data_IF_789070914591
#
_entry.id   IF_789070914591
#
_cell.length_a   1.000
_cell.length_b   1.000
_cell.length_c   1.000
_cell.angle_alpha   90.00
_cell.angle_beta   90.00
_cell.angle_gamma   90.00
#
_symmetry.space_group_name_H-M   'P 1'
#
loop_
_entity.id
_entity.type
_entity.pdbx_description
1 polymer ?
#
# COMPACT_ATOMS: atom_id res chain seq x y z
N UNK A 1 -71.97 40.11 19.38
CA UNK A 1 -70.98 38.77 19.15
C UNK A 1 -70.78 38.36 18.21
N UNK A 2 -69.21 38.73 17.67
CA UNK A 2 -68.70 38.62 16.20
C UNK A 2 -67.70 37.41 16.25
N UNK A 3 -67.84 36.43 15.47
CA UNK A 3 -67.03 35.37 15.10
C UNK A 3 -66.33 34.93 13.89
N UNK A 4 -64.76 35.50 14.43
CA UNK A 4 -64.18 35.82 13.46
C UNK A 4 -63.44 34.18 13.20
N UNK A 5 -63.50 33.55 11.61
CA UNK A 5 -62.82 32.19 11.31
C UNK A 5 -61.56 32.64 11.00
N UNK A 6 -60.50 31.96 11.50
CA UNK A 6 -58.94 32.24 11.15
C UNK A 6 -58.61 30.89 10.00
N UNK A 7 -58.76 31.51 8.93
CA UNK A 7 -58.22 30.34 7.83
C UNK A 7 -56.72 29.86 7.81
N UNK A 8 -56.47 29.24 7.97
CA UNK A 8 -54.96 28.71 8.32
C UNK A 8 -54.27 28.43 6.44
N UNK A 9 -53.93 29.26 6.27
CA UNK A 9 -53.11 29.09 4.85
C UNK A 9 -52.01 27.98 5.23
N UNK A 10 -52.04 26.55 4.84
CA UNK A 10 -50.93 25.93 5.13
C UNK A 10 -49.96 25.96 3.89
N UNK A 11 -48.90 26.87 3.70
CA UNK A 11 -47.86 26.93 3.00
C UNK A 11 -47.04 25.43 2.51
N UNK A 12 -46.99 24.48 1.58
CA UNK A 12 -46.31 23.77 1.51
C UNK A 12 -45.06 23.93 0.72
N UNK A 13 -44.16 23.80 1.33
CA UNK A 13 -43.04 24.26 1.12
C UNK A 13 -42.04 22.92 0.02
N UNK A 14 -42.15 23.10 -1.56
CA UNK A 14 -42.37 22.22 -2.33
C UNK A 14 -40.35 22.23 -2.07
N UNK A 15 -39.74 21.31 -1.61
CA UNK A 15 -38.15 21.37 -1.69
C UNK A 15 -37.82 20.58 -3.10
N UNK A 16 -37.09 21.74 -3.86
CA UNK A 16 -36.45 21.00 -4.83
C UNK A 16 -35.60 19.80 -4.80
N UNK A 17 -36.01 18.43 -5.08
CA UNK A 17 -34.61 17.61 -4.97
C UNK A 17 -33.64 17.84 -5.88
N UNK A 18 -32.44 18.70 -5.58
CA UNK A 18 -31.37 18.40 -6.47
C UNK A 18 -30.96 16.83 -6.73
N UNK A 19 -31.69 16.39 -7.57
CA UNK A 19 -30.99 15.59 -8.56
C UNK A 19 -29.50 15.56 -8.77
N UNK A 20 -28.70 14.86 -7.77
CA UNK A 20 -27.01 15.10 -7.96
C UNK A 20 -26.73 14.48 -9.38
N UNK A 21 -26.36 15.50 -10.09
CA UNK A 21 -25.72 14.83 -11.75
C UNK A 21 -24.98 14.06 -11.37
N UNK A 22 -24.69 12.73 -11.87
CA UNK A 22 -23.80 12.11 -11.69
C UNK A 22 -22.29 13.07 -11.87
N UNK A 23 -21.21 12.65 -11.02
CA UNK A 23 -20.23 13.52 -11.52
C UNK A 23 -19.71 13.14 -13.07
N UNK A 24 -19.76 14.04 -14.04
CA UNK A 24 -19.32 13.63 -15.26
C UNK A 24 -17.55 13.11 -14.90
N UNK A 25 -17.92 11.82 -15.58
CA UNK A 25 -16.46 10.93 -15.91
C UNK A 25 -15.45 11.73 -16.43
N UNK A 26 -13.97 12.21 -15.26
CA UNK A 26 -13.50 12.29 -15.74
C UNK A 26 -12.42 11.85 -17.09
N UNK A 27 -12.54 12.81 -18.06
CA UNK A 27 -12.21 12.81 -19.43
C UNK A 27 -10.98 13.20 -19.78
N UNK A 28 -10.15 12.55 -20.41
CA UNK A 28 -8.77 13.06 -20.69
C UNK A 28 -9.18 13.52 -22.14
N UNK A 29 -8.23 14.23 -22.05
CA UNK A 29 -7.81 14.85 -23.66
C UNK A 29 -7.32 14.15 -24.88
N UNK A 30 -8.18 14.00 -25.59
CA UNK A 30 -7.37 12.93 -26.47
C UNK A 30 -5.91 13.33 -27.09
N UNK A 31 -6.07 15.15 -27.35
CA UNK A 31 -4.56 15.62 -27.96
C UNK A 31 -3.63 16.08 -27.11
N UNK A 32 -4.17 15.76 -25.28
CA UNK A 32 -2.88 15.80 -24.57
C UNK A 32 -1.69 15.35 -24.69
N UNK A 33 -0.32 15.91 -24.82
CA UNK A 33 0.75 14.79 -24.68
C UNK A 33 0.78 13.80 -23.31
N UNK A 34 -0.12 12.67 -24.24
CA UNK A 34 0.78 11.64 -22.97
C UNK A 34 1.66 11.45 -22.52
N UNK A 35 2.30 11.29 -21.17
CA UNK A 35 3.43 10.82 -20.68
C UNK A 35 3.25 9.52 -20.66
N UNK A 36 4.61 9.03 -21.69
CA UNK A 36 4.64 7.72 -21.81
C UNK A 36 5.75 7.55 -20.61
N UNK A 37 5.57 6.47 -19.46
CA UNK A 37 6.24 5.95 -18.84
C UNK A 37 6.96 4.59 -19.59
N UNK A 38 8.52 4.88 -19.95
CA UNK A 38 8.97 3.96 -20.52
C UNK A 38 9.73 3.27 -19.54
N UNK A 39 8.64 2.00 -18.89
CA UNK A 39 9.09 0.96 -18.31
C UNK A 39 10.18 -0.13 -18.50
N UNK A 40 10.61 0.67 -19.88
CA UNK A 40 11.89 -0.18 -20.73
C UNK A 40 13.48 0.38 -20.48
N UNK A 41 12.93 1.82 -19.47
CA UNK A 41 14.42 2.08 -19.59
C UNK A 41 14.98 1.63 -18.22
N UNK A 42 16.47 1.75 -18.60
CA UNK A 42 17.95 0.91 -17.99
C UNK A 42 17.18 0.49 -16.67
N UNK A 43 16.81 0.06 -15.61
CA UNK A 43 17.37 -0.25 -14.25
C UNK A 43 18.50 -0.11 -13.63
N UNK A 44 18.77 0.91 -13.08
CA UNK A 44 20.02 1.60 -12.36
C UNK A 44 20.40 0.70 -11.15
N UNK A 45 21.62 -0.39 -11.59
CA UNK A 45 22.45 -0.95 -10.91
C UNK A 45 21.87 -2.01 -10.14
N UNK A 46 22.10 -2.63 -9.12
CA UNK A 46 21.91 -3.48 -7.90
C UNK A 46 20.74 -2.29 -6.66
N UNK A 47 19.77 -2.40 -6.23
CA UNK A 47 19.34 -1.86 -5.01
C UNK A 47 19.63 -1.59 -4.02
N UNK A 48 20.31 -0.77 -3.52
CA UNK A 48 20.34 -0.60 -1.68
C UNK A 48 19.65 -0.84 -1.16
N UNK A 49 20.00 -1.82 -0.03
CA UNK A 49 18.65 -1.93 0.92
C UNK A 49 18.71 -0.89 2.07
N UNK A 50 19.64 -0.20 2.25
CA UNK A 50 20.14 1.41 2.62
C UNK A 50 20.59 1.95 2.15
N UNK A 51 20.07 3.24 2.44
CA UNK A 51 20.23 4.12 1.13
C UNK A 51 20.27 5.31 2.25
N UNK A 52 21.36 6.40 2.46
CA UNK A 52 21.52 7.97 3.57
C UNK A 52 21.10 8.38 2.59
N UNK A 53 20.26 8.87 1.24
CA UNK A 53 19.28 9.73 0.72
C UNK A 53 18.62 10.34 1.39
N UNK A 54 18.04 9.59 2.20
CA UNK A 54 16.60 10.01 3.33
C UNK A 54 17.43 10.84 4.18
N UNK A 55 18.51 10.28 4.95
CA UNK A 55 19.15 10.94 5.75
C UNK A 55 19.92 12.43 5.30
N UNK A 56 20.71 12.30 4.40
CA UNK A 56 21.07 13.73 3.77
C UNK A 56 19.76 14.31 3.03
N UNK A 57 18.45 13.89 2.62
CA UNK A 57 17.90 14.84 2.48
C UNK A 57 17.05 15.53 3.66
N UNK A 58 16.67 14.86 4.42
CA UNK A 58 16.36 15.60 6.02
C UNK A 58 16.99 16.40 6.17
N UNK A 59 18.20 16.37 6.47
CA UNK A 59 19.42 17.26 6.93
C UNK A 59 19.73 18.57 5.50
N UNK A 60 19.44 17.96 4.57
CA UNK A 60 19.46 19.64 3.29
C UNK A 60 18.49 20.18 3.92
N UNK A 61 16.92 19.41 3.55
CA UNK A 61 15.70 19.94 3.91
C UNK A 61 15.76 21.10 5.30
N UNK A 62 16.59 20.78 6.41
CA UNK A 62 16.11 21.01 7.59
C UNK A 62 17.10 22.29 7.16
N UNK A 63 17.65 23.18 6.52
CA UNK A 63 18.73 23.98 6.00
C UNK A 63 18.15 24.42 4.81
N UNK A 64 17.46 24.00 4.11
CA UNK A 64 16.96 24.73 3.14
C UNK A 64 16.03 25.94 3.64
N UNK A 65 16.28 27.37 3.18
CA UNK A 65 14.73 28.40 3.77
C UNK A 65 13.66 27.54 2.83
N UNK A 66 12.62 28.61 3.89
CA UNK A 66 11.34 27.75 3.27
C UNK A 66 11.07 28.38 1.69
N UNK A 67 10.67 27.71 0.95
CA UNK A 67 10.89 27.88 -0.71
C UNK A 67 10.23 29.34 -0.59
N UNK A 68 10.70 30.02 -1.83
CA UNK A 68 10.14 31.37 -2.30
C UNK A 68 8.51 30.62 -2.73
N UNK A 69 7.60 32.08 -2.31
CA UNK A 69 6.62 32.21 -2.61
C UNK A 69 6.49 32.23 -4.36
N UNK A 70 6.83 31.28 -5.26
CA UNK A 70 7.06 31.77 -6.35
C UNK A 70 5.95 30.68 -7.24
N UNK A 71 5.21 30.77 -8.64
CA UNK A 71 4.99 29.62 -8.99
C UNK A 71 4.81 28.42 -8.97
N UNK A 72 4.14 27.66 -8.12
CA UNK A 72 4.45 26.20 -8.21
C UNK A 72 4.63 25.28 -9.37
N UNK A 73 5.64 25.30 -10.16
CA UNK A 73 5.66 24.65 -11.65
C UNK A 73 4.68 23.41 -11.42
N UNK A 74 3.90 23.60 -12.77
CA UNK A 74 2.66 22.57 -13.10
C UNK A 74 3.20 21.37 -12.62
N UNK A 75 2.57 20.57 -11.99
CA UNK A 75 2.79 19.32 -12.14
C UNK A 75 3.08 18.38 -13.38
N UNK A 76 4.14 17.70 -13.78
CA UNK A 76 4.25 16.74 -14.99
C UNK A 76 3.37 15.84 -14.90
N UNK A 77 2.92 15.16 -15.98
CA UNK A 77 2.03 13.20 -15.67
C UNK A 77 0.82 13.96 -15.54
N UNK A 78 0.57 14.98 -15.63
CA UNK A 78 -1.32 15.76 -16.17
C UNK A 78 -1.27 15.95 -17.37
N UNK A 79 -2.68 16.24 -17.03
CA UNK A 79 -2.78 16.49 -19.18
C UNK A 79 -3.23 18.37 -18.88
N UNK A 80 -3.83 18.62 -19.82
CA UNK A 80 -3.98 20.49 -19.48
C UNK A 80 -5.50 20.50 -18.58
N UNK A 81 -6.26 19.25 -18.03
CA UNK A 81 -7.05 19.45 -17.28
C UNK A 81 -6.77 19.42 -15.56
N UNK A 82 -4.89 18.90 -15.60
CA UNK A 82 -4.84 18.44 -14.12
C UNK A 82 -5.40 17.20 -13.90
N UNK A 83 -5.44 16.50 -15.11
CA UNK A 83 -6.03 15.11 -14.85
C UNK A 83 -4.90 14.20 -14.90
N UNK A 84 -4.88 13.35 -13.84
CA UNK A 84 -3.48 11.88 -13.92
C UNK A 84 -4.14 10.59 -14.60
N UNK A 85 -3.12 10.42 -15.92
CA UNK A 85 -3.48 9.48 -16.82
C UNK A 85 -3.56 8.49 -16.43
N UNK A 86 -3.92 7.13 -16.97
CA UNK A 86 -3.21 5.66 -16.86
C UNK A 86 -1.87 5.53 -17.49
N UNK A 87 -1.35 4.64 -16.29
CA UNK A 87 0.25 4.22 -16.46
C UNK A 87 0.40 2.77 -16.54
N UNK A 88 1.56 2.62 -16.33
CA UNK A 88 2.23 1.54 -15.92
C UNK A 88 2.25 1.10 -14.10
N UNK A 89 1.96 2.40 -13.75
CA UNK A 89 1.93 2.51 -11.99
C UNK A 89 0.64 3.28 -11.62
N UNK A 90 -0.69 3.57 -12.59
CA UNK A 90 -1.69 4.04 -12.17
C UNK A 90 -2.43 3.99 -12.98
N UNK A 91 -4.02 3.67 -12.72
CA UNK A 91 -5.19 3.45 -13.37
C UNK A 91 -6.26 4.10 -12.63
N UNK A 92 -6.78 4.85 -13.25
CA UNK A 92 -8.37 5.77 -12.65
C UNK A 92 -9.43 4.60 -12.70
N UNK A 93 -9.82 4.36 -10.67
CA UNK A 93 -10.64 3.94 -10.72
C UNK A 93 -11.75 4.43 -9.99
N UNK A 94 -11.87 5.20 -8.87
CA UNK A 94 -13.08 5.58 -7.95
C UNK A 94 -13.35 7.30 -8.52
N UNK A 95 -12.30 8.01 -9.06
CA UNK A 95 -12.74 9.03 -10.08
C UNK A 95 -13.43 8.29 -11.36
N UNK A 96 -13.41 7.71 -11.84
CA UNK A 96 -13.86 7.55 -13.25
C UNK A 96 -14.87 6.63 -13.20
N UNK A 97 -15.25 5.45 -12.00
CA UNK A 97 -16.36 4.66 -11.96
C UNK A 97 -16.48 4.12 -10.74
N UNK A 98 -17.96 4.24 -10.32
CA UNK A 98 -18.34 4.16 -8.72
C UNK A 98 -17.84 2.29 -8.75
N UNK A 99 -17.24 2.62 -6.86
CA UNK A 99 -16.52 1.64 -6.63
C UNK A 99 -17.70 1.45 -5.48
N UNK A 100 -17.98 -0.31 -5.29
CA UNK A 100 -18.82 -0.83 -4.24
C UNK A 100 -18.10 -0.97 -2.72
N UNK A 101 -18.68 -0.91 -1.93
CA UNK A 101 -17.94 -1.37 -0.54
C UNK A 101 -17.21 -2.60 -0.77
N UNK A 102 -17.62 -3.52 -1.27
CA UNK A 102 -17.60 -5.06 -1.33
C UNK A 102 -15.98 -4.93 -2.54
N UNK A 103 -16.17 -3.81 -3.11
CA UNK A 103 -14.69 -3.73 -4.17
C UNK A 103 -13.82 -3.48 -4.00
N UNK A 104 -14.18 -2.02 -2.62
CA UNK A 104 -12.76 -1.59 -2.10
C UNK A 104 -12.36 -2.49 -0.81
N UNK A 105 -13.31 -3.29 -0.25
CA UNK A 105 -12.82 -4.10 0.92
C UNK A 105 -12.31 -5.62 -0.04
N UNK A 106 -11.68 -5.84 -1.57
CA UNK A 106 -11.78 -6.85 -1.76
C UNK A 106 -10.10 -5.97 -2.25
N UNK A 107 -10.02 -4.49 -2.17
CA UNK A 107 -9.12 -4.09 -3.22
C UNK A 107 -8.36 -5.13 -4.78
N UNK A 108 -6.90 -5.54 -4.39
CA UNK A 108 -6.33 -6.04 -5.29
C UNK A 108 -6.46 -7.13 -5.02
N UNK A 109 -6.85 -8.19 -4.09
CA UNK A 109 -7.01 -9.43 -3.91
C UNK A 109 -7.76 -10.25 -5.32
N UNK A 110 -7.26 -10.92 -5.93
CA UNK A 110 -8.00 -11.86 -6.48
C UNK A 110 -8.14 -13.41 -6.04
N UNK A 111 -7.97 -13.73 -5.13
CA UNK A 111 -7.97 -15.42 -4.60
C UNK A 111 -8.19 -14.95 -2.77
N UNK A 112 -8.00 -15.90 -1.92
CA UNK A 112 -8.24 -16.39 -0.68
C UNK A 112 -6.56 -16.11 -0.16
N UNK A 113 -5.36 -15.79 -0.99
CA UNK A 113 -4.36 -15.55 -0.17
C UNK A 113 -3.53 -16.67 -0.19
N UNK A 114 -2.72 -16.67 0.84
CA UNK A 114 -1.65 -17.89 1.05
C UNK A 114 -2.40 -19.17 1.65
N UNK A 115 -1.72 -20.34 1.02
CA UNK A 115 -2.08 -21.71 1.52
C UNK A 115 -2.10 -21.98 2.66
N UNK A 116 -2.71 -22.19 3.87
CA UNK A 116 -2.80 -22.58 5.43
C UNK A 116 -2.78 -23.97 5.71
N UNK A 117 -3.27 -24.86 4.56
CA UNK A 117 -3.29 -26.51 4.99
C UNK A 117 -2.14 -27.05 4.85
N UNK A 118 -1.41 -26.71 4.13
CA UNK A 118 0.38 -27.31 4.61
C UNK A 118 1.10 -26.06 5.61
N UNK A 119 2.14 -26.53 5.58
CA UNK A 119 3.49 -25.91 6.12
C UNK A 119 3.73 -24.24 5.35
N UNK A 120 3.89 -23.57 5.73
CA UNK A 120 4.91 -22.17 5.38
C UNK A 120 6.10 -22.23 5.72
N UNK A 121 7.03 -22.28 4.49
CA UNK A 121 8.68 -22.49 4.53
C UNK A 121 8.89 -20.59 4.53
N UNK A 122 9.73 -20.60 5.53
CA UNK A 122 10.85 -19.08 5.87
C UNK A 122 12.14 -19.10 4.57
N UNK A 123 11.91 -18.17 4.12
CA UNK A 123 12.87 -18.41 3.00
C UNK A 123 14.11 -17.18 3.27
N UNK A 124 13.53 -16.43 4.01
CA UNK A 124 14.24 -15.24 4.70
C UNK A 124 13.81 -14.50 5.85
N UNK A 125 14.46 -14.00 6.58
CA UNK A 125 14.05 -12.99 7.48
C UNK A 125 14.58 -12.05 6.87
N UNK A 126 13.50 -10.87 7.84
CA UNK A 126 13.31 -9.53 7.08
C UNK A 126 14.87 -8.98 7.33
N UNK A 127 14.98 -8.47 6.26
CA UNK A 127 16.35 -7.55 6.68
C UNK A 127 16.65 -6.04 6.98
N UNK A 128 15.51 -5.17 6.97
CA UNK A 128 15.56 -3.80 6.67
C UNK A 128 14.21 -3.16 7.06
N UNK A 129 13.81 -2.27 8.02
CA UNK A 129 12.87 -1.88 8.20
C UNK A 129 12.01 -1.55 9.41
N UNK A 130 11.72 -1.39 10.23
CA UNK A 130 10.97 -1.35 11.82
C UNK A 130 10.49 -2.31 12.37
N UNK A 131 9.50 -3.15 11.51
CA UNK A 131 8.60 -3.97 11.72
C UNK A 131 9.55 -5.23 11.52
N UNK A 132 9.39 -6.30 12.32
CA UNK A 132 10.24 -7.46 11.87
C UNK A 132 8.82 -8.40 11.37
N UNK A 133 9.49 -9.33 10.28
CA UNK A 133 8.64 -10.16 9.18
C UNK A 133 9.95 -10.75 8.54
N UNK A 134 9.23 -12.07 7.89
CA UNK A 134 9.71 -12.32 7.22
C UNK A 134 9.29 -12.75 5.73
N UNK A 135 9.96 -13.59 4.68
CA UNK A 135 9.52 -13.72 3.41
C UNK A 135 9.52 -15.35 3.70
N UNK A 136 8.32 -15.94 3.66
CA UNK A 136 7.96 -17.36 3.00
C UNK A 136 7.12 -17.89 1.89
N UNK A 137 7.61 -18.91 1.59
CA UNK A 137 7.22 -19.88 0.08
C UNK A 137 5.74 -20.55 1.00
N UNK A 138 4.42 -21.10 0.97
CA UNK A 138 3.10 -21.19 0.79
C UNK A 138 3.45 -22.96 0.63
N UNK A 139 2.13 -23.56 0.65
CA UNK A 139 1.95 -25.28 0.19
C UNK A 139 2.61 -24.92 -1.22
N UNK A 140 1.14 -24.72 -1.45
CA UNK A 140 1.79 -24.44 -2.96
C UNK A 140 3.39 -23.26 -3.71
N UNK A 141 4.29 -22.75 -3.10
CA UNK A 141 5.15 -22.58 -3.58
C UNK A 141 5.00 -21.05 -4.12
N UNK A 142 4.08 -20.11 -3.92
CA UNK A 142 3.73 -18.97 -3.77
C UNK A 142 4.79 -18.20 -2.56
N UNK A 143 5.52 -17.27 -2.96
CA UNK A 143 5.65 -16.20 -2.42
C UNK A 143 5.38 -15.15 -1.66
N UNK A 144 4.81 -14.97 -0.34
CA UNK A 144 4.41 -13.65 0.69
C UNK A 144 5.89 -12.81 1.75
N UNK A 145 5.31 -11.89 1.72
CA UNK A 145 6.19 -11.00 2.39
C UNK A 145 5.00 -11.31 3.60
N UNK A 146 5.81 -11.48 4.75
CA UNK A 146 5.23 -11.68 6.02
C UNK A 146 5.39 -10.47 7.29
N UNK A 147 4.13 -9.68 7.98
CA UNK A 147 4.53 -9.23 8.92
C UNK A 147 3.67 -9.30 9.93
N UNK A 148 4.06 -8.78 11.37
CA UNK A 148 3.05 -9.28 12.38
C UNK A 148 3.06 -8.11 13.73
N UNK A 149 2.01 -7.66 14.26
CA UNK A 149 1.74 -6.75 15.05
C UNK A 149 2.68 -7.12 16.24
N UNK A 150 3.27 -5.72 16.54
CA UNK A 150 3.90 -5.70 18.03
C UNK A 150 2.92 -6.71 19.13
N UNK A 151 3.61 -6.53 20.42
CA UNK A 151 3.01 -7.59 21.48
C UNK A 151 1.91 -6.45 22.13
N UNK A 152 2.47 -6.05 22.28
CA UNK A 152 1.52 -4.86 23.03
C UNK A 152 0.36 -3.89 22.23
N UNK A 153 0.06 -4.05 20.66
CA UNK A 153 -0.72 -3.31 19.59
C UNK A 153 -0.82 -4.51 18.74
N UNK A 154 -2.20 -4.93 19.17
CA UNK A 154 -2.97 -6.03 18.13
C UNK A 154 -3.70 -5.05 17.15
N UNK A 155 -3.19 -5.90 15.79
CA UNK A 155 -4.00 -5.16 14.58
C UNK A 155 -3.57 -4.02 14.16
N UNK A 156 -2.53 -2.90 14.96
CA UNK A 156 -1.76 -1.96 14.60
C UNK A 156 -0.86 -2.16 13.21
N UNK A 157 -0.18 -2.82 13.52
CA UNK A 157 0.78 -2.81 11.58
C UNK A 157 -0.29 -3.38 10.67
N UNK A 158 -0.72 -4.81 11.13
CA UNK A 158 -1.27 -5.55 10.29
C UNK A 158 -2.70 -4.86 9.60
N UNK A 159 -3.32 -4.13 10.80
CA UNK A 159 -4.31 -3.54 9.76
C UNK A 159 -4.16 -2.16 9.38
N UNK A 160 -3.21 -1.40 9.62
CA UNK A 160 -2.57 -0.36 8.78
C UNK A 160 -1.81 -0.76 7.41
N UNK A 161 -1.51 -1.72 7.19
CA UNK A 161 -1.19 -2.06 6.14
C UNK A 161 -2.43 -2.46 5.18
N UNK A 162 -3.08 -3.85 5.59
CA UNK A 162 -4.10 -3.46 4.60
C UNK A 162 -5.36 -2.56 4.51
N UNK A 163 -5.78 -1.75 5.21
CA UNK A 163 -6.44 -0.55 5.36
C UNK A 163 -5.85 0.15 3.64
N UNK A 164 -4.72 0.50 4.27
CA UNK A 164 -3.23 1.29 3.00
C UNK A 164 -3.03 0.61 1.80
N UNK A 165 -3.56 -0.68 1.36
CA UNK A 165 -3.31 -1.08 0.47
C UNK A 165 -5.01 -1.39 -0.50
N UNK A 166 -6.24 -1.00 0.54
CA UNK A 166 -7.15 -1.29 0.43
C UNK A 166 -7.98 0.07 -0.72
N UNK A 167 -7.19 1.09 0.52
CA UNK A 167 -7.37 3.10 0.40
C UNK A 167 -6.42 3.29 -1.27
N UNK A 168 -5.44 2.81 -1.35
CA UNK A 168 -4.30 3.10 -2.44
C UNK A 168 -5.11 2.36 -3.94
N UNK A 169 -5.22 1.19 -3.37
CA UNK A 169 -5.64 0.20 -4.50
C UNK A 169 -7.02 0.95 -5.19
N UNK A 170 -8.29 1.65 -4.65
CA UNK A 170 -9.24 2.22 -4.80
C UNK A 170 -8.64 3.92 -5.51
N UNK A 171 -7.88 4.44 -4.90
CA UNK A 171 -7.29 5.55 -5.50
C UNK A 171 -6.56 5.57 -6.87
N UNK A 172 -6.15 4.48 -7.53
CA UNK A 172 -5.89 3.85 -8.86
C UNK A 172 -4.49 3.35 -8.77
N UNK A 173 -3.64 3.20 -7.70
CA UNK A 173 -2.24 2.57 -7.34
C UNK A 173 -2.33 1.55 -7.75
N UNK A 174 -1.07 0.65 -8.09
CA UNK A 174 -0.83 -0.74 -8.20
C UNK A 174 -0.25 -1.29 -7.43
N UNK A 175 -1.53 -1.89 -6.17
CA UNK A 175 -0.43 -2.21 -4.83
C UNK A 175 -0.51 -3.97 -5.11
N UNK A 176 0.31 -4.10 -3.88
CA UNK A 176 0.47 -6.29 -3.69
C UNK A 176 -0.78 -6.31 -2.98
N UNK A 177 -1.36 -7.86 -3.28
CA UNK A 177 -2.55 -8.51 -2.68
C UNK A 177 -1.82 -8.55 -1.21
N UNK A 178 -2.69 -8.14 -0.37
CA UNK A 178 -2.87 -8.33 1.03
C UNK A 178 -4.03 -9.14 1.55
N UNK A 179 -3.28 -10.12 2.68
CA UNK A 179 -4.52 -11.09 3.51
C UNK A 179 -4.15 -10.83 4.58
N UNK A 180 -5.35 -10.80 5.71
CA UNK A 180 -5.21 -11.37 7.32
C UNK A 180 -4.92 -12.37 7.65
N UNK A 181 -3.93 -13.28 8.30
CA UNK A 181 -4.03 -14.21 8.29
C UNK A 181 -3.81 -14.43 10.03
N UNK A 182 -4.60 -16.24 9.91
CA UNK A 182 -3.89 -16.30 11.67
C UNK A 182 -3.04 -17.40 11.44
N UNK A 183 -2.08 -17.72 11.91
CA UNK A 183 -0.90 -18.85 11.99
C UNK A 183 -0.71 -19.34 13.05
N UNK A 184 -0.21 -20.35 13.43
CA UNK A 184 0.90 -21.23 14.56
C UNK A 184 1.86 -21.29 14.35
N UNK A 185 2.59 -21.48 15.20
CA UNK A 185 3.91 -21.66 15.49
C UNK A 185 4.64 -22.70 14.46
N UNK A 186 4.01 -24.06 15.37
CA UNK A 186 4.06 -24.85 14.55
C UNK A 186 3.90 -25.38 13.04
N UNK A 187 2.77 -24.38 12.23
CA UNK A 187 2.70 -24.27 10.70
C UNK A 187 3.77 -23.70 9.93
N UNK A 188 5.02 -23.38 10.62
CA UNK A 188 5.94 -22.24 9.78
C UNK A 188 7.22 -22.93 10.64
N UNK A 189 8.22 -23.24 9.19
CA UNK A 189 9.24 -24.03 9.07
C UNK A 189 10.29 -23.32 8.71
N UNK A 190 11.55 -23.06 9.08
CA UNK A 190 12.63 -22.32 8.14
C UNK A 190 13.72 -23.09 7.60
N UNK A 191 13.41 -23.08 6.02
CA UNK A 191 14.55 -23.28 4.82
C UNK A 191 15.95 -23.41 5.37
N UNK A 192 16.61 -24.69 5.40
CA UNK A 192 17.66 -24.94 5.25
C UNK A 192 19.08 -23.73 5.22
N UNK A 193 18.70 -23.18 3.93
CA UNK A 193 19.10 -21.96 3.27
C UNK A 193 18.78 -20.92 3.50
N UNK A 194 17.74 -20.63 4.35
CA UNK A 194 17.31 -19.62 4.67
C UNK A 194 18.50 -18.77 5.20
N UNK A 195 18.29 -17.55 5.08
CA UNK A 195 19.11 -16.27 5.80
C UNK A 195 18.41 -15.19 6.65
N UNK A 196 19.11 -14.79 7.37
CA UNK A 196 18.57 -13.45 8.15
C UNK A 196 19.75 -12.50 8.82
N UNK A 197 19.51 -11.43 8.34
CA UNK A 197 20.20 -10.27 8.41
C UNK A 197 19.87 -9.43 9.32
N UNK A 198 20.35 -8.94 10.23
CA UNK A 198 19.99 -8.12 11.56
C UNK A 198 20.82 -6.90 11.61
N UNK A 199 20.29 -5.79 12.07
CA UNK A 199 20.81 -4.25 11.27
C UNK A 199 22.25 -4.19 11.87
N UNK A 200 23.19 -3.74 11.10
CA UNK A 200 24.65 -3.59 11.46
C UNK A 200 25.49 -5.10 11.34
N UNK A 201 24.61 -6.38 10.83
CA UNK A 201 26.06 -7.19 10.78
C UNK A 201 25.28 -8.22 9.65
N UNK A 202 26.70 -9.03 9.25
CA UNK A 202 26.55 -9.48 8.08
C UNK A 202 25.55 -11.22 8.04
N UNK A 203 24.81 -10.83 6.51
CA UNK A 203 23.69 -11.80 6.36
C UNK A 203 24.46 -13.38 7.20
N UNK A 204 23.67 -14.10 7.78
CA UNK A 204 24.03 -15.23 8.22
C UNK A 204 22.51 -16.30 8.39
N UNK A 205 22.84 -17.83 8.15
CA UNK A 205 21.52 -18.73 7.85
C UNK A 205 20.74 -18.25 9.55
N UNK A 206 19.34 -18.30 9.19
CA UNK A 206 18.75 -18.61 9.67
C UNK A 206 17.97 -19.73 10.29
N UNK A 207 17.84 -19.64 11.90
CA UNK A 207 17.38 -21.16 12.64
C UNK A 207 16.36 -21.10 13.17
N UNK A 208 15.66 -21.96 13.41
CA UNK A 208 14.17 -22.20 14.22
C UNK A 208 14.45 -21.60 15.35
N UNK A 209 15.34 -21.20 16.04
CA UNK A 209 15.12 -20.94 17.55
C UNK A 209 15.51 -18.73 17.26
N UNK A 210 15.73 -18.49 16.04
CA UNK A 210 15.35 -17.30 15.57
C UNK A 210 14.20 -16.80 15.12
N UNK A 211 13.53 -17.81 14.80
CA UNK A 211 12.30 -17.89 14.15
C UNK A 211 11.20 -17.86 15.44
N UNK A 212 11.25 -18.84 16.75
CA UNK A 212 10.94 -18.56 17.73
C UNK A 212 10.89 -17.08 18.61
N UNK A 213 12.65 -16.65 18.29
CA UNK A 213 12.32 -15.14 18.79
C UNK A 213 11.66 -14.07 18.13
N UNK A 214 11.22 -14.01 17.12
CA UNK A 214 10.26 -13.59 16.61
C UNK A 214 8.96 -13.44 16.64
N UNK A 215 8.71 -14.64 16.98
CA UNK A 215 6.95 -15.66 17.19
C UNK A 215 6.14 -14.67 18.33
N UNK A 216 7.26 -14.96 19.65
CA UNK A 216 7.29 -14.90 20.92
C UNK A 216 6.67 -13.42 20.95
N UNK A 217 8.14 -12.49 20.74
CA UNK A 217 8.04 -11.34 20.63
C UNK A 217 6.47 -10.44 19.79
N UNK A 218 5.84 -10.89 19.61
CA UNK A 218 4.56 -10.94 18.64
C UNK A 218 3.09 -11.27 19.71
N UNK A 219 2.36 -10.21 19.47
CA UNK A 219 1.01 -10.33 19.25
C UNK A 219 0.30 -11.62 19.40
N UNK A 220 -0.13 -12.18 20.04
CA UNK A 220 -0.57 -13.42 19.91
C UNK A 220 -1.94 -13.98 20.39
N UNK A 221 -2.74 -14.22 19.84
CA UNK A 221 -4.41 -14.49 20.67
C UNK A 221 -4.48 -15.72 21.44
N UNK A 222 -5.42 -15.86 22.02
CA UNK A 222 -5.46 -16.90 23.43
C UNK A 222 -5.60 -17.44 22.85
N UNK A 223 -5.85 -18.56 21.77
CA UNK A 223 -5.30 -19.92 21.11
C UNK A 223 -3.82 -20.22 20.89
N UNK A 224 -2.81 -19.04 20.91
CA UNK A 224 -1.76 -19.02 20.62
C UNK A 224 -1.43 -19.08 18.96
N UNK A 225 -2.27 -18.76 18.58
CA UNK A 225 -2.13 -18.34 17.02
C UNK A 225 -1.41 -16.39 16.96
N UNK A 226 -1.13 -16.50 16.09
CA UNK A 226 -0.21 -14.58 15.44
C UNK A 226 -1.29 -14.13 14.41
N UNK A 227 -1.44 -13.19 14.27
CA UNK A 227 -2.08 -12.44 13.35
C UNK A 227 -0.84 -11.82 12.34
N UNK A 228 -1.07 -12.08 11.58
CA UNK A 228 -0.17 -11.83 9.98
C UNK A 228 -0.71 -11.16 9.14
N UNK A 229 -0.24 -9.93 8.86
CA UNK A 229 -0.45 -9.66 7.31
C UNK A 229 0.47 -10.54 6.32
N UNK A 230 0.05 -11.03 5.00
CA UNK A 230 0.89 -11.58 4.16
C UNK A 230 0.66 -10.89 2.61
N UNK A 231 1.11 -10.15 2.05
CA UNK A 231 1.49 -9.75 0.97
C UNK A 231 2.38 -10.64 -0.07
N UNK A 232 1.46 -10.82 -1.07
CA UNK A 232 2.45 -11.43 -2.27
C UNK A 232 3.24 -10.89 -2.92
N UNK A 233 4.54 -11.60 -3.51
CA UNK A 233 5.52 -11.08 -3.64
C UNK A 233 5.11 -10.86 -5.36
N UNK A 234 5.62 -9.63 -6.07
CA UNK A 234 5.02 -9.00 -7.29
C UNK A 234 6.00 -9.15 -7.79
N UNK A 235 5.66 -10.34 -9.24
CA UNK A 235 6.64 -10.61 -10.09
C UNK A 235 7.47 -9.44 -10.84
N UNK A 236 8.89 -9.49 -11.37
CA UNK A 236 9.61 -8.47 -11.34
C UNK A 236 10.89 -8.28 -11.15
N UNK A 237 11.67 -6.92 -11.53
CA UNK A 237 13.02 -6.37 -10.49
C UNK A 237 12.83 -5.43 -9.84
N UNK A 238 13.25 -5.47 -8.21
CA UNK A 238 13.26 -4.81 -7.11
C UNK A 238 14.34 -3.31 -8.07
N UNK A 239 13.57 -2.25 -8.58
CA UNK A 239 14.34 -1.17 -9.27
C UNK A 239 14.92 -0.23 -7.66
N UNK A 240 14.67 -0.33 -6.52
CA UNK A 240 14.89 0.36 -5.06
C UNK A 240 14.29 0.66 -4.35
N UNK A 241 13.98 1.95 -3.48
CA UNK A 241 13.14 3.29 -2.61
C UNK A 241 12.28 3.90 -3.69
N UNK A 242 11.30 3.82 -3.49
CA UNK A 242 10.63 5.24 -4.09
C UNK A 242 11.11 6.57 -3.19
N UNK A 243 11.07 7.84 -4.07
CA UNK A 243 11.99 8.68 -3.64
C UNK A 243 10.53 9.75 -3.87
N UNK A 244 9.88 10.57 -2.83
CA UNK A 244 8.73 11.47 -3.00
C UNK A 244 9.28 12.68 -3.76
N UNK A 245 10.74 12.87 -3.80
CA UNK A 245 10.74 14.41 -3.96
C UNK A 245 12.44 14.75 -4.89
N UNK A 246 12.35 13.39 -5.44
CA UNK A 246 13.27 13.23 -6.49
C UNK A 246 12.47 12.40 -7.88
N UNK A 247 12.77 12.78 -8.78
CA UNK A 247 12.28 11.96 -9.97
C UNK A 247 13.74 11.50 -10.25
N UNK A 248 13.12 9.97 -10.87
CA UNK A 248 14.37 8.71 -10.85
C UNK A 248 15.25 9.56 -12.21
N UNK A 249 16.61 9.29 -12.24
CA UNK A 249 17.43 9.72 -13.53
C UNK A 249 17.01 9.48 -14.94
N UNK A 250 16.08 8.20 -14.83
CA UNK A 250 15.31 8.00 -16.36
C UNK A 250 14.66 8.54 -16.68
N UNK A 251 13.74 9.04 -15.97
CA UNK A 251 12.61 9.99 -15.65
C UNK A 251 12.91 11.03 -17.02
N UNK A 252 12.09 11.75 -17.70
CA UNK A 252 12.24 12.26 -18.79
C UNK A 252 11.63 14.36 -18.13
N UNK A 253 11.58 13.91 -17.16
CA UNK A 253 10.78 15.66 -16.80
C UNK A 253 11.93 16.10 -15.68
#
# INVERSE_FOLDING_TARGET
MKNRTFAAIALTAVLPFAVARPAAAQRFHASDPAWKDADDLNVPGRPSEMDWSGSWDALTNTFRGKPRKGAIPPAQGVNSLGEVPDSSWFENRIGVRPMSVAEIRRGPNRDDGPDTTGPWTVVRGKSSGITPGFTIKDARGDTYFVKSDPREYFGLSTGAEVIGTRLFHAFGYHVPETWIVYVRREQIRVDPEATIKLLYYKPRRMTEADLDKLVESRAQLPDGRIRVVASRAVPGTVVGRAKFYVTRPDDPN
#
